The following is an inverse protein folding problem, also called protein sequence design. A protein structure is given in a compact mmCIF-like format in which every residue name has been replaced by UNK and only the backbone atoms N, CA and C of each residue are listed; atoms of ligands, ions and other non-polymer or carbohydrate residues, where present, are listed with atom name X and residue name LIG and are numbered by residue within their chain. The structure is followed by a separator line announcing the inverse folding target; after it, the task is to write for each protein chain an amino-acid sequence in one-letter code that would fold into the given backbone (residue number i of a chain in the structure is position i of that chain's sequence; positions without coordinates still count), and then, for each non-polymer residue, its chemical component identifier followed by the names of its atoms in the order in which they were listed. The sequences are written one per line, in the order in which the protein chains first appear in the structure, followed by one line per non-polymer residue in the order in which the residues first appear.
data_IF_859198248985
#
_entry.id   IF_859198248985
#
_cell.length_a   1.000
_cell.length_b   1.000
_cell.length_c   1.000
_cell.angle_alpha   90.00
_cell.angle_beta   90.00
_cell.angle_gamma   90.00
#
_symmetry.space_group_name_H-M   'P 1'
#
loop_
_entity.id
_entity.type
_entity.pdbx_description
1 polymer ?
#
# COMPACT_ATOMS: atom_id res chain seq x y z
N UNK A 1 2.92 0.98 -39.91
CA UNK A 1 2.52 0.25 -38.90
C UNK A 1 2.25 -1.58 -39.29
N UNK A 2 3.53 -2.42 -39.45
CA UNK A 2 2.99 -3.41 -39.20
C UNK A 2 2.35 -3.95 -38.65
N UNK A 3 0.75 -4.74 -38.76
CA UNK A 3 0.37 -5.14 -38.51
C UNK A 3 0.98 -6.81 -37.79
N UNK A 4 1.38 -6.75 -36.68
CA UNK A 4 1.72 -8.27 -36.12
C UNK A 4 0.85 -8.89 -36.29
N UNK A 5 1.08 -10.48 -36.86
CA UNK A 5 0.25 -11.47 -36.70
C UNK A 5 -0.54 -11.77 -35.31
N UNK A 6 -1.48 -12.39 -35.66
CA UNK A 6 -2.76 -12.38 -34.27
C UNK A 6 -1.57 -13.80 -33.43
N UNK A 7 -0.97 -13.24 -32.39
CA UNK A 7 -0.70 -14.55 -31.29
C UNK A 7 -2.02 -14.98 -30.52
N UNK A 8 -1.35 -16.12 -30.44
CA UNK A 8 -2.29 -17.21 -29.64
C UNK A 8 -1.58 -16.67 -27.55
N UNK A 9 -2.51 -17.10 -27.00
CA UNK A 9 -2.13 -18.06 -25.87
C UNK A 9 -0.92 -18.69 -25.61
N UNK A 10 -0.25 -18.53 -24.60
CA UNK A 10 0.65 -19.77 -24.61
C UNK A 10 0.28 -20.94 -24.43
N UNK A 11 -1.30 -21.71 -24.35
CA UNK A 11 -2.26 -22.39 -23.77
C UNK A 11 -3.16 -22.68 -24.76
N UNK A 12 -4.22 -24.03 -24.37
CA UNK A 12 -5.24 -24.48 -25.46
C UNK A 12 -6.18 -24.21 -24.00
N UNK A 13 -7.52 -23.53 -24.57
CA UNK A 13 -8.76 -23.70 -23.88
C UNK A 13 -8.62 -22.61 -22.45
N UNK A 14 -9.97 -21.88 -22.34
CA UNK A 14 -9.96 -21.25 -21.36
C UNK A 14 -11.79 -21.62 -20.60
N UNK A 15 -11.62 -22.52 -19.74
CA UNK A 15 -12.74 -22.32 -18.33
C UNK A 15 -12.38 -21.77 -17.34
N UNK A 16 -12.77 -20.69 -16.45
CA UNK A 16 -12.51 -19.40 -15.33
C UNK A 16 -12.82 -20.42 -13.88
N UNK A 17 -11.52 -20.45 -13.38
CA UNK A 17 -12.53 -21.30 -12.09
C UNK A 17 -12.50 -20.28 -10.67
N UNK A 18 -11.98 -19.07 -10.24
CA UNK A 18 -12.62 -18.10 -9.45
C UNK A 18 -11.57 -16.43 -9.86
N UNK A 19 -12.33 -15.75 -9.08
CA UNK A 19 -11.70 -14.51 -9.43
C UNK A 19 -10.46 -14.66 -8.06
N UNK A 20 -9.20 -14.16 -8.66
CA UNK A 20 -8.52 -13.77 -7.62
C UNK A 20 -8.82 -12.49 -6.88
N UNK A 21 -8.37 -11.25 -7.89
CA UNK A 21 -8.96 -10.00 -7.12
C UNK A 21 -9.10 -9.22 -8.14
N UNK A 22 -10.20 -8.52 -7.78
CA UNK A 22 -10.96 -7.60 -8.61
C UNK A 22 -10.95 -6.09 -8.43
N UNK A 23 -10.23 -4.77 -8.55
CA UNK A 23 -10.04 -3.64 -8.25
C UNK A 23 -11.15 -2.88 -9.44
N UNK A 24 -12.24 -2.17 -9.02
CA UNK A 24 -12.84 -1.49 -9.66
C UNK A 24 -11.64 -0.02 -9.95
N UNK A 25 -10.68 0.18 -9.59
CA UNK A 25 -9.63 1.45 -9.81
C UNK A 25 -8.91 0.51 -10.60
N UNK A 26 -8.21 -0.36 -11.24
CA UNK A 26 -7.57 -0.70 -11.36
C UNK A 26 -6.71 -2.19 -12.14
N UNK A 27 -7.29 -3.30 -11.69
CA UNK A 27 -7.15 -4.70 -12.11
C UNK A 27 -8.35 -5.54 -11.99
N UNK A 28 -8.14 -6.02 -12.77
CA UNK A 28 -9.40 -7.84 -13.04
C UNK A 28 -7.97 -8.80 -12.83
N UNK A 29 -8.20 -9.90 -11.94
CA UNK A 29 -6.69 -10.83 -12.19
C UNK A 29 -7.53 -12.47 -11.97
N UNK A 30 -7.86 -13.63 -12.94
CA UNK A 30 -8.06 -14.42 -12.29
C UNK A 30 -6.97 -15.46 -12.53
N UNK A 31 -7.23 -16.40 -11.72
CA UNK A 31 -6.81 -17.98 -11.25
C UNK A 31 -7.27 -18.80 -12.48
N UNK A 32 -6.36 -19.91 -13.47
CA UNK A 32 -7.03 -20.55 -14.12
C UNK A 32 -6.43 -21.98 -14.01
N UNK A 33 -7.18 -22.79 -14.66
CA UNK A 33 -6.70 -24.63 -14.67
C UNK A 33 -6.85 -24.39 -16.64
N UNK A 34 -5.65 -24.93 -17.10
CA UNK A 34 -5.54 -25.26 -18.29
C UNK A 34 -5.54 -26.47 -18.65
N UNK A 35 -5.57 -27.36 -19.91
CA UNK A 35 -4.96 -28.56 -20.36
C UNK A 35 -6.35 -29.66 -19.82
N UNK A 36 -7.79 -29.55 -19.68
CA UNK A 36 -8.71 -30.73 -19.56
C UNK A 36 -9.32 -31.52 -21.37
N UNK A 37 -8.19 -30.60 -22.19
CA UNK A 37 -8.62 -31.49 -23.35
C UNK A 37 -8.30 -32.89 -23.39
N UNK A 38 -7.87 -33.66 -22.77
CA UNK A 38 -7.13 -35.04 -22.90
C UNK A 38 -7.73 -36.03 -21.96
N UNK A 39 -8.58 -35.60 -21.55
CA UNK A 39 -9.45 -36.61 -20.21
C UNK A 39 -8.78 -36.80 -18.79
N UNK A 40 -7.94 -36.65 -18.62
CA UNK A 40 -6.62 -36.88 -17.66
C UNK A 40 -6.97 -35.45 -16.68
N UNK A 41 -7.05 -36.00 -15.44
CA UNK A 41 -7.76 -35.12 -14.54
C UNK A 41 -6.64 -34.07 -14.01
N UNK A 42 -5.38 -33.67 -14.60
CA UNK A 42 -4.49 -32.80 -14.07
C UNK A 42 -4.44 -31.88 -15.29
N UNK A 43 -5.10 -30.76 -15.54
CA UNK A 43 -4.80 -29.46 -15.67
C UNK A 43 -4.28 -28.45 -14.71
N UNK A 44 -2.88 -27.83 -15.75
CA UNK A 44 -1.89 -26.75 -15.20
C UNK A 44 -2.31 -24.94 -14.93
N UNK A 45 -2.05 -25.18 -13.72
CA UNK A 45 -2.53 -23.78 -13.16
C UNK A 45 -1.95 -22.08 -13.93
N UNK A 46 -2.58 -21.58 -14.47
CA UNK A 46 -2.13 -20.39 -15.06
C UNK A 46 -2.70 -19.03 -14.22
N UNK A 47 -2.28 -17.46 -14.56
CA UNK A 47 -2.79 -16.54 -13.68
C UNK A 47 -2.88 -15.33 -14.83
N UNK A 48 -4.20 -15.18 -15.39
CA UNK A 48 -4.11 -13.93 -16.47
C UNK A 48 -4.53 -12.68 -15.55
N UNK A 49 -4.31 -11.46 -15.87
CA UNK A 49 -4.21 -9.77 -15.47
C UNK A 49 -4.85 -9.58 -16.60
N UNK A 50 -5.84 -8.70 -16.69
CA UNK A 50 -6.16 -7.65 -17.16
C UNK A 50 -6.08 -6.54 -16.59
N UNK A 51 -5.38 -5.23 -17.42
CA UNK A 51 -6.02 -4.00 -16.61
C UNK A 51 -6.22 -2.84 -17.77
N UNK A 52 -7.17 -2.30 -17.46
CA UNK A 52 -7.24 -1.15 -18.55
C UNK A 52 -6.17 -0.41 -18.77
N UNK A 53 -5.86 0.25 -20.16
CA UNK A 53 -4.77 1.06 -20.18
C UNK A 53 -5.33 2.34 -20.32
N UNK A 54 -4.27 3.33 -19.99
CA UNK A 54 -4.40 4.66 -19.32
C UNK A 54 -4.71 5.30 -20.52
N UNK A 55 -5.54 6.60 -20.44
CA UNK A 55 -5.77 7.29 -21.86
C UNK A 55 -4.19 8.20 -22.74
N UNK A 56 -4.84 8.56 -24.03
CA UNK A 56 -3.63 8.87 -24.61
C UNK A 56 -4.18 10.21 -24.58
N UNK A 57 -3.67 11.40 -24.58
CA UNK A 57 -4.76 12.61 -24.31
C UNK A 57 -4.77 13.14 -25.39
N UNK A 58 -3.33 13.20 -26.74
CA UNK A 58 -4.30 13.56 -28.38
C UNK A 58 -5.07 12.13 -28.82
N UNK A 59 -4.92 11.29 -28.14
CA UNK A 59 -6.15 10.21 -29.13
C UNK A 59 -7.35 10.56 -28.59
N UNK A 60 -7.36 11.06 -27.09
CA UNK A 60 -9.05 10.83 -26.42
C UNK A 60 -9.16 12.61 -27.20
N UNK A 61 -8.62 13.49 -27.38
CA UNK A 61 -9.30 14.53 -28.01
C UNK A 61 -9.47 14.96 -29.03
N UNK A 62 -8.55 13.95 -30.12
CA UNK A 62 -9.05 13.33 -31.32
C UNK A 62 -10.61 12.88 -31.49
N UNK A 63 -10.58 12.00 -30.59
CA UNK A 63 -12.18 11.19 -30.37
C UNK A 63 -13.22 12.14 -30.29
N UNK A 64 -12.89 12.84 -29.29
CA UNK A 64 -13.93 14.32 -28.57
C UNK A 64 -14.61 15.48 -29.55
N UNK A 65 -13.47 15.50 -30.56
CA UNK A 65 -13.63 16.44 -31.86
C UNK A 65 -14.47 16.12 -32.58
N UNK A 66 -14.23 14.98 -32.84
CA UNK A 66 -15.64 14.07 -33.80
C UNK A 66 -17.21 14.08 -33.80
N UNK A 67 -17.84 12.68 -33.93
CA UNK A 67 -18.52 12.17 -33.52
C UNK A 67 -18.57 10.80 -32.62
N UNK A 68 -18.67 10.95 -31.63
CA UNK A 68 -18.11 9.64 -30.86
C UNK A 68 -19.28 8.73 -30.62
N UNK A 69 -19.43 7.92 -30.50
CA UNK A 69 -20.66 7.06 -30.38
C UNK A 69 -20.68 6.79 -29.07
N UNK A 70 -22.11 7.26 -28.41
CA UNK A 70 -22.17 7.46 -27.00
C UNK A 70 -23.51 7.12 -26.82
N UNK A 71 -24.22 6.62 -25.26
CA UNK A 71 -25.35 6.34 -25.43
C UNK A 71 -25.04 7.52 -23.77
N UNK A 72 -26.30 7.74 -23.64
CA UNK A 72 -26.29 8.82 -22.61
C UNK A 72 -27.07 8.25 -21.66
N UNK A 73 -26.58 7.86 -20.20
CA UNK A 73 -26.73 7.31 -18.67
C UNK A 73 -27.90 8.18 -18.09
N UNK A 74 -27.32 9.42 -17.80
CA UNK A 74 -28.03 10.49 -16.86
C UNK A 74 -27.02 12.19 -17.40
N UNK A 75 -28.84 12.84 -17.27
CA UNK A 75 -28.71 14.32 -17.58
C UNK A 75 -28.88 15.22 -16.56
N UNK A 76 -28.48 15.95 -16.07
CA UNK A 76 -28.98 16.96 -14.83
C UNK A 76 -28.21 18.49 -15.07
N UNK A 77 -28.89 19.40 -15.85
CA UNK A 77 -28.76 21.13 -15.66
C UNK A 77 -27.67 20.90 -16.98
N UNK A 78 -26.60 21.10 -16.27
CA UNK A 78 -24.96 21.18 -16.71
C UNK A 78 -23.97 19.96 -17.13
N UNK A 79 -24.61 18.77 -16.02
CA UNK A 79 -23.81 17.06 -16.16
C UNK A 79 -24.73 16.42 -16.77
N UNK A 80 -24.12 15.59 -17.90
CA UNK A 80 -24.63 14.25 -18.40
C UNK A 80 -23.37 13.23 -18.39
N UNK A 81 -23.83 11.83 -18.29
CA UNK A 81 -22.74 10.96 -18.13
C UNK A 81 -23.13 10.14 -19.34
N UNK A 82 -22.07 9.38 -19.79
CA UNK A 82 -22.36 8.75 -20.93
C UNK A 82 -22.02 7.36 -21.28
N UNK A 83 -22.38 6.64 -21.57
CA UNK A 83 -21.41 5.25 -22.75
C UNK A 83 -20.61 5.45 -23.52
N UNK A 84 -19.22 5.77 -23.17
CA UNK A 84 -18.73 5.80 -24.69
C UNK A 84 -18.08 4.45 -25.11
N UNK A 85 -18.51 4.14 -26.66
CA UNK A 85 -17.67 3.13 -27.48
C UNK A 85 -16.73 3.60 -27.86
N UNK A 86 -15.26 3.72 -27.89
CA UNK A 86 -14.23 4.02 -28.28
C UNK A 86 -14.12 3.25 -29.49
N UNK A 87 -13.20 3.68 -30.23
CA UNK A 87 -12.27 2.85 -31.54
C UNK A 87 -11.33 2.39 -31.02
N UNK A 88 -10.84 0.85 -31.57
CA UNK A 88 -9.93 0.10 -31.24
C UNK A 88 -8.69 0.52 -31.02
N UNK A 89 -8.77 1.80 -31.17
CA UNK A 89 -6.91 1.91 -30.71
C UNK A 89 -6.51 2.53 -29.33
N UNK A 90 -7.88 2.82 -28.78
CA UNK A 90 -8.37 3.00 -27.49
C UNK A 90 -8.78 2.21 -26.09
N UNK A 91 -9.32 1.20 -27.28
CA UNK A 91 -10.10 -0.36 -26.70
C UNK A 91 -9.00 -1.52 -26.14
N UNK A 92 -7.70 -0.95 -25.66
CA UNK A 92 -6.80 -2.36 -25.70
C UNK A 92 -6.80 -2.04 -23.77
N UNK A 93 -6.62 -3.79 -24.08
CA UNK A 93 -6.54 -3.93 -22.54
C UNK A 93 -5.51 -5.04 -22.39
N UNK A 94 -4.52 -4.73 -21.45
CA UNK A 94 -2.91 -4.93 -21.13
C UNK A 94 -3.33 -6.40 -20.54
N UNK A 95 -2.81 -7.66 -20.64
CA UNK A 95 -2.83 -8.71 -20.58
C UNK A 95 -1.68 -9.38 -20.30
N UNK A 96 -1.31 -9.79 -18.76
CA UNK A 96 -0.17 -10.59 -18.96
C UNK A 96 -0.74 -11.98 -18.45
N UNK A 97 0.34 -12.62 -18.65
CA UNK A 97 0.10 -14.29 -18.29
C UNK A 97 1.02 -14.69 -17.30
N UNK A 98 0.98 -15.08 -16.64
CA UNK A 98 1.83 -16.28 -15.91
C UNK A 98 1.12 -17.55 -15.76
N UNK A 99 2.24 -18.53 -16.97
CA UNK A 99 1.90 -19.63 -17.06
C UNK A 99 3.27 -20.74 -17.17
N UNK A 100 2.91 -21.87 -16.46
CA UNK A 100 2.33 -22.71 -15.33
C UNK A 100 2.45 -21.54 -13.99
N UNK A 101 1.48 -21.48 -13.90
CA UNK A 101 1.59 -20.63 -12.39
C UNK A 101 1.17 -21.91 -11.21
N UNK A 102 2.37 -21.51 -10.28
CA UNK A 102 2.39 -22.56 -8.83
C UNK A 102 1.44 -21.77 -8.08
N UNK A 103 1.42 -22.05 -6.83
CA UNK A 103 0.75 -22.33 -6.02
C UNK A 103 1.12 -21.00 -5.04
N UNK A 104 2.20 -20.46 -4.85
CA UNK A 104 2.95 -19.39 -4.99
C UNK A 104 2.05 -17.97 -5.66
N UNK A 105 1.88 -18.15 -7.04
CA UNK A 105 1.74 -17.30 -7.95
C UNK A 105 0.03 -16.87 -7.64
N UNK A 106 -0.64 -17.91 -7.40
CA UNK A 106 -1.97 -18.44 -6.82
C UNK A 106 -2.44 -17.14 -5.63
N UNK A 107 -1.71 -17.77 -4.59
CA UNK A 107 -1.48 -16.72 -3.02
C UNK A 107 -1.03 -15.41 -3.33
N UNK A 108 -0.28 -15.16 -4.18
CA UNK A 108 -0.02 -14.13 -4.17
C UNK A 108 -1.10 -12.70 -4.94
N UNK A 109 -1.46 -13.01 -5.67
CA UNK A 109 -2.78 -12.54 -6.36
C UNK A 109 -4.01 -12.64 -5.90
N UNK A 110 -4.20 -13.70 -5.11
CA UNK A 110 -5.43 -13.98 -4.08
C UNK A 110 -5.86 -12.93 -3.18
N UNK A 111 -6.88 -12.01 -3.54
CA UNK A 111 -7.84 -10.88 -2.90
C UNK A 111 -7.92 -11.45 -1.47
N UNK A 112 -6.90 -10.58 -0.50
CA UNK A 112 -6.90 -10.88 1.11
C UNK A 112 -8.51 -10.07 0.93
N UNK A 113 -9.42 -10.57 1.81
CA UNK A 113 -10.70 -9.98 1.91
C UNK A 113 -10.33 -9.51 3.29
N UNK A 114 -10.60 -8.11 3.79
CA UNK A 114 -10.25 -7.31 4.32
C UNK A 114 -11.42 -6.88 5.48
N UNK A 115 -11.27 -6.54 6.95
CA UNK A 115 -12.48 -6.29 7.97
C UNK A 115 -11.69 -5.37 8.26
N UNK A 116 -12.78 -4.21 8.59
CA UNK A 116 -12.32 -3.20 9.43
C UNK A 116 -12.18 -3.99 11.18
N UNK A 117 -11.48 -3.59 12.20
CA UNK A 117 -11.61 -3.70 13.61
C UNK A 117 -11.36 -2.15 14.20
N UNK A 118 -12.19 -1.79 15.10
CA UNK A 118 -11.59 -0.61 15.99
C UNK A 118 -11.49 -1.18 17.49
N UNK A 119 -9.92 -1.17 17.90
CA UNK A 119 -9.49 -1.62 18.86
C UNK A 119 -9.30 -0.65 19.65
N UNK A 120 -10.12 -0.88 21.12
CA UNK A 120 -9.83 0.39 22.17
C UNK A 120 -8.48 0.02 23.03
N UNK A 121 -7.52 1.21 24.42
CA UNK A 121 -7.11 0.77 24.56
C UNK A 121 -7.04 -0.38 25.69
N UNK A 122 -8.02 -0.94 25.72
CA UNK A 122 -7.90 -2.31 26.97
C UNK A 122 -7.97 -3.53 25.55
N UNK A 123 -8.32 -3.67 24.73
CA UNK A 123 -8.35 -4.64 23.58
C UNK A 123 -6.74 -4.79 23.27
N UNK A 124 -6.09 -3.23 22.86
CA UNK A 124 -4.52 -3.22 22.42
C UNK A 124 -3.84 -4.16 23.40
N UNK A 125 -3.91 -3.72 25.10
CA UNK A 125 -3.20 -3.93 26.26
C UNK A 125 -3.28 -5.61 26.30
N UNK A 126 -4.99 -6.12 26.13
CA UNK A 126 -5.45 -7.56 26.70
C UNK A 126 -5.18 -8.40 25.52
N UNK A 127 -4.99 -8.05 24.54
CA UNK A 127 -5.33 -9.06 23.13
C UNK A 127 -4.25 -8.89 22.32
N UNK A 128 -3.88 -7.86 21.70
CA UNK A 128 -2.88 -7.51 20.68
C UNK A 128 -1.78 -7.37 20.91
N UNK A 129 -1.17 -7.03 22.26
CA UNK A 129 -0.11 -6.68 22.48
C UNK A 129 0.48 -8.24 22.70
N UNK A 130 -0.48 -9.12 23.82
CA UNK A 130 0.18 -10.45 23.99
C UNK A 130 -0.06 -11.11 22.94
N UNK A 131 -0.12 -11.04 21.59
CA UNK A 131 -0.61 -12.12 20.58
C UNK A 131 0.83 -11.45 19.94
N UNK A 132 1.01 -9.82 19.83
CA UNK A 132 2.39 -9.89 18.76
C UNK A 132 3.91 -9.89 19.94
N UNK A 133 3.82 -10.39 21.29
CA UNK A 133 5.14 -10.77 21.63
C UNK A 133 5.24 -12.25 21.72
N UNK A 134 3.87 -12.96 21.14
CA UNK A 134 4.11 -14.64 20.85
C UNK A 134 4.39 -14.64 19.51
N UNK A 135 4.17 -13.73 18.59
CA UNK A 135 4.73 -13.66 17.17
C UNK A 135 6.17 -13.79 16.83
N UNK A 136 7.19 -13.63 17.67
CA UNK A 136 8.49 -13.73 17.64
C UNK A 136 9.25 -12.85 16.27
N UNK A 137 9.04 -12.04 15.98
CA UNK A 137 8.69 -10.89 14.71
C UNK A 137 10.20 -10.06 14.43
N UNK A 138 11.18 -10.94 13.73
CA UNK A 138 12.43 -10.28 13.82
C UNK A 138 12.42 -8.60 13.02
N UNK A 139 12.95 -7.91 13.52
CA UNK A 139 13.36 -6.54 13.14
C UNK A 139 14.98 -6.66 13.04
N UNK A 140 15.51 -7.18 12.86
CA UNK A 140 16.82 -7.21 12.76
C UNK A 140 17.35 -6.69 11.58
N UNK A 141 16.79 -6.06 10.55
CA UNK A 141 17.14 -5.56 9.43
C UNK A 141 17.39 -4.20 9.91
N UNK A 142 16.30 -3.56 10.56
CA UNK A 142 16.16 -2.43 11.16
C UNK A 142 17.66 -2.03 11.84
N UNK A 143 18.03 -3.13 12.64
CA UNK A 143 19.04 -3.09 13.45
C UNK A 143 20.39 -2.78 13.16
N UNK A 144 20.19 -3.40 11.45
CA UNK A 144 21.34 -3.72 10.75
C UNK A 144 21.58 -2.35 10.10
N UNK A 145 20.44 -1.60 9.73
CA UNK A 145 20.63 -0.11 9.13
C UNK A 145 21.06 1.19 10.54
N UNK A 146 20.81 0.66 11.21
CA UNK A 146 20.42 1.83 12.57
C UNK A 146 22.30 1.72 13.28
N UNK A 147 22.87 0.15 13.23
CA UNK A 147 24.47 -0.13 13.75
C UNK A 147 25.38 -0.07 12.27
N UNK A 148 25.12 0.88 11.26
CA UNK A 148 25.25 0.92 9.55
C UNK A 148 25.78 -0.28 9.09
N UNK A 149 25.34 -1.37 9.45
CA UNK A 149 25.85 -2.68 8.90
C UNK A 149 25.09 -3.25 7.74
N UNK A 150 24.12 -2.53 7.15
CA UNK A 150 23.29 -2.77 5.86
C UNK A 150 22.84 -1.56 5.24
N UNK A 151 22.88 -0.72 4.36
CA UNK A 151 22.30 0.12 3.53
C UNK A 151 22.82 1.58 3.88
N UNK A 152 23.97 2.10 4.78
CA UNK A 152 24.84 2.60 5.26
C UNK A 152 24.65 3.92 4.31
N UNK A 153 25.15 3.75 2.94
CA UNK A 153 25.41 4.45 1.62
C UNK A 153 24.06 4.93 1.48
N UNK A 154 22.82 4.69 1.69
CA UNK A 154 21.71 4.57 1.11
C UNK A 154 20.88 5.66 2.41
N UNK A 155 22.13 5.99 3.25
CA UNK A 155 21.46 6.72 4.18
C UNK A 155 21.00 8.28 3.78
N UNK A 156 19.90 9.24 3.32
CA UNK A 156 19.74 10.85 3.27
C UNK A 156 20.39 11.53 4.04
N UNK A 157 19.49 11.15 5.14
CA UNK A 157 19.80 12.24 6.60
C UNK A 157 20.47 11.13 7.99
N UNK A 158 20.70 11.48 8.76
CA UNK A 158 20.66 11.24 10.05
C UNK A 158 21.27 12.20 11.04
N UNK A 159 20.02 12.20 12.17
CA UNK A 159 20.20 12.66 13.55
C UNK A 159 20.69 11.67 14.55
N UNK A 160 22.18 11.32 14.86
CA UNK A 160 22.53 10.38 15.03
C UNK A 160 22.41 10.20 16.75
N UNK A 161 21.24 11.30 17.76
CA UNK A 161 20.69 11.38 19.16
C UNK A 161 20.23 9.55 19.09
N UNK A 162 21.01 9.21 20.39
CA UNK A 162 20.62 7.85 20.15
C UNK A 162 18.82 8.05 20.92
N UNK A 163 17.84 8.88 21.50
CA UNK A 163 17.12 9.10 21.92
C UNK A 163 15.89 10.06 21.16
N UNK A 164 16.62 10.49 20.92
CA UNK A 164 15.04 11.54 19.74
C UNK A 164 16.10 11.71 17.91
N UNK A 165 17.41 10.76 17.92
CA UNK A 165 17.64 10.77 16.73
C UNK A 165 17.04 9.87 15.99
N UNK A 166 17.19 9.72 14.80
CA UNK A 166 16.62 9.09 13.34
C UNK A 166 17.89 8.95 12.03
N UNK A 167 17.48 8.16 11.38
CA UNK A 167 17.77 7.59 10.16
C UNK A 167 17.09 7.99 9.12
N UNK A 168 17.07 8.70 7.94
CA UNK A 168 16.24 8.77 6.82
C UNK A 168 16.69 8.31 5.64
N UNK A 169 16.31 7.38 5.36
CA UNK A 169 16.61 6.33 4.05
C UNK A 169 15.50 5.82 3.18
N UNK A 170 15.54 5.97 1.29
CA UNK A 170 14.88 5.58 0.55
C UNK A 170 13.90 4.08 0.77
N UNK A 171 12.82 3.98 0.89
CA UNK A 171 11.98 2.51 0.83
C UNK A 171 12.47 2.27 -0.32
N UNK A 172 12.25 0.21 -0.08
CA UNK A 172 12.36 -0.53 -1.18
C UNK A 172 11.63 -0.62 -2.07
N UNK A 173 10.69 0.30 -2.45
CA UNK A 173 9.59 0.53 -3.23
C UNK A 173 10.14 1.35 -4.28
N UNK A 174 11.52 2.34 -3.92
CA UNK A 174 11.36 3.30 -4.60
C UNK A 174 12.93 3.33 -5.15
N UNK A 175 12.42 3.52 -6.61
CA UNK A 175 14.06 3.38 -7.85
C UNK A 175 14.72 4.21 -8.01
N UNK A 176 14.07 5.60 -7.54
CA UNK A 176 14.70 6.49 -7.72
C UNK A 176 14.73 7.10 -8.34
N UNK A 177 14.27 6.90 -9.57
CA UNK A 177 14.38 7.28 -10.99
C UNK A 177 13.13 8.56 -11.08
N UNK A 178 12.35 8.84 -10.27
CA UNK A 178 11.33 10.06 -10.67
C UNK A 178 10.92 10.51 -8.94
N UNK A 179 10.66 11.51 -8.96
CA UNK A 179 10.27 11.80 -7.88
C UNK A 179 8.06 12.15 -8.06
N UNK A 180 7.92 11.88 -8.48
CA UNK A 180 6.16 11.33 -8.56
C UNK A 180 5.74 10.18 -7.64
N UNK A 181 6.82 9.45 -7.55
CA UNK A 181 6.44 7.88 -6.74
C UNK A 181 7.53 8.24 -5.45
N UNK A 182 8.02 9.26 -5.41
CA UNK A 182 9.07 9.39 -3.61
C UNK A 182 8.44 8.91 -2.62
N UNK A 183 9.74 8.12 -1.97
CA UNK A 183 9.23 7.36 -0.89
C UNK A 183 10.39 7.00 -0.09
N UNK A 184 10.34 7.73 1.25
CA UNK A 184 11.69 7.74 2.29
C UNK A 184 10.67 7.28 3.53
N UNK A 185 11.83 6.59 4.02
CA UNK A 185 11.11 6.07 5.53
C UNK A 185 12.45 7.11 6.75
N UNK A 186 11.46 7.63 7.93
CA UNK A 186 12.21 7.67 8.84
C UNK A 186 12.47 6.62 10.18
N UNK A 187 13.54 5.82 10.71
CA UNK A 187 13.64 5.01 11.42
C UNK A 187 14.13 5.78 12.75
N UNK A 188 13.76 5.68 13.72
CA UNK A 188 14.42 6.13 14.94
C UNK A 188 15.41 5.51 15.98
N UNK A 189 16.41 5.92 16.18
CA UNK A 189 17.39 5.39 16.74
C UNK A 189 17.14 4.71 18.19
N UNK A 190 16.04 5.30 18.88
CA UNK A 190 15.84 4.80 20.26
C UNK A 190 14.60 3.27 19.85
N UNK A 191 14.97 2.53 20.70
CA UNK A 191 14.46 1.06 20.11
C UNK A 191 14.01 1.40 21.59
N UNK A 192 12.61 -0.08 21.49
CA UNK A 192 11.90 -0.28 21.98
C UNK A 192 10.24 0.04 21.92
N UNK A 193 10.00 1.34 21.06
CA UNK A 193 9.00 1.68 20.69
C UNK A 193 8.48 1.30 19.44
N UNK A 194 7.33 0.11 19.83
CA UNK A 194 6.66 -0.91 18.70
C UNK A 194 5.95 -0.49 17.44
N UNK A 195 5.02 0.75 17.92
CA UNK A 195 4.15 1.28 17.06
C UNK A 195 3.27 3.17 17.67
N UNK A 196 2.38 3.14 17.38
CA UNK A 196 1.70 4.38 18.16
C UNK A 196 0.85 4.04 19.27
N UNK A 197 0.92 2.87 19.81
CA UNK A 197 0.81 2.76 21.26
C UNK A 197 1.30 2.90 22.07
N UNK A 198 2.84 3.02 22.13
CA UNK A 198 3.98 3.30 22.95
C UNK A 198 4.36 4.64 22.57
N UNK A 199 3.49 5.06 21.90
CA UNK A 199 3.77 6.64 22.05
C UNK A 199 3.17 7.86 23.75
N UNK A 200 4.23 8.44 23.90
CA UNK A 200 3.69 9.54 24.82
C UNK A 200 3.90 10.99 24.87
N UNK A 201 4.13 11.56 25.39
CA UNK A 201 4.56 12.90 25.73
C UNK A 201 6.18 13.18 25.54
N UNK A 202 6.57 12.42 25.74
CA UNK A 202 8.15 12.22 26.11
C UNK A 202 8.93 11.44 24.79
N UNK A 203 7.85 11.09 23.75
CA UNK A 203 8.59 10.89 22.63
C UNK A 203 8.54 12.52 21.52
N UNK A 204 7.49 13.49 22.13
CA UNK A 204 7.47 14.46 21.37
C UNK A 204 8.75 15.64 20.44
N UNK A 205 9.98 15.40 21.26
CA UNK A 205 11.39 15.47 20.59
C UNK A 205 11.58 14.65 19.40
N UNK A 206 11.64 13.67 19.72
CA UNK A 206 11.70 12.65 18.83
C UNK A 206 11.03 12.86 17.26
N UNK A 207 9.44 12.91 17.60
CA UNK A 207 8.42 13.22 16.28
C UNK A 207 8.86 14.61 15.80
N UNK A 208 9.05 15.69 16.25
CA UNK A 208 9.14 16.85 15.87
C UNK A 208 10.60 17.06 14.97
N UNK A 209 11.47 15.91 15.78
CA UNK A 209 12.71 16.11 14.83
C UNK A 209 12.64 15.33 12.96
N UNK A 210 12.05 14.18 13.44
CA UNK A 210 11.47 13.88 12.61
C UNK A 210 10.62 14.41 11.44
N UNK A 211 10.02 14.80 11.83
CA UNK A 211 8.64 15.74 10.96
C UNK A 211 9.68 17.45 10.30
N UNK A 212 10.38 17.67 11.47
CA UNK A 212 11.42 19.29 10.30
C UNK A 212 12.35 18.66 9.71
N UNK A 213 13.35 17.90 10.46
CA UNK A 213 14.60 17.63 10.14
C UNK A 213 14.79 16.48 8.35
N UNK A 214 13.14 15.45 8.61
CA UNK A 214 13.22 14.89 7.43
C UNK A 214 12.33 15.24 6.25
N UNK A 215 11.78 16.51 6.65
CA UNK A 215 11.03 17.26 5.44
C UNK A 215 12.36 18.32 5.31
N UNK A 216 12.93 18.63 6.13
CA UNK A 216 14.36 19.59 5.59
C UNK A 216 15.31 19.29 3.94
N UNK A 217 15.64 17.34 4.89
CA UNK A 217 16.47 17.02 4.52
C UNK A 217 15.93 16.40 2.68
N UNK A 218 14.88 16.20 3.13
CA UNK A 218 14.13 15.94 1.67
C UNK A 218 14.11 17.06 0.57
N UNK A 219 13.95 18.64 1.34
CA UNK A 219 14.44 19.81 0.67
C UNK A 219 15.41 19.39 -0.07
N UNK A 220 16.13 19.72 0.49
CA UNK A 220 17.97 19.78 0.44
C UNK A 220 18.93 18.57 -0.88
N UNK A 221 18.13 17.70 -0.55
CA UNK A 221 18.14 16.95 -1.31
C UNK A 221 17.67 16.25 -2.43
N UNK A 222 16.49 16.58 -3.05
CA UNK A 222 15.21 16.12 -3.68
C UNK A 222 14.70 17.50 -4.32
N UNK A 223 14.99 18.57 -3.94
CA UNK A 223 14.13 20.17 -3.97
C UNK A 223 12.64 19.95 -4.11
N UNK A 224 12.10 18.62 -2.88
CA UNK A 224 10.54 18.71 -3.22
C UNK A 224 10.28 19.29 -1.12
N UNK A 225 9.56 20.53 -1.60
CA UNK A 225 8.58 20.98 -0.60
C UNK A 225 7.90 20.42 0.53
N UNK A 226 7.87 20.50 1.73
CA UNK A 226 6.87 19.77 2.49
C UNK A 226 5.90 19.47 2.38
N UNK A 227 5.36 20.76 1.74
CA UNK A 227 3.62 20.95 1.41
C UNK A 227 3.39 20.15 0.17
N UNK A 228 4.33 19.50 -0.38
CA UNK A 228 4.71 18.19 -1.75
C UNK A 228 4.46 16.80 -0.98
N UNK A 229 4.52 16.78 0.24
CA UNK A 229 4.66 15.73 1.09
C UNK A 229 3.74 15.17 2.15
N UNK A 230 3.19 13.47 2.14
CA UNK A 230 2.66 13.57 2.98
C UNK A 230 3.53 12.48 3.71
N UNK A 231 3.13 12.73 5.19
CA UNK A 231 4.60 12.63 6.24
C UNK A 231 3.31 11.73 7.30
N UNK A 232 3.83 9.96 7.44
CA UNK A 232 2.18 9.60 8.26
C UNK A 232 2.95 8.38 8.65
N UNK A 233 2.53 7.36 10.11
CA UNK A 233 2.69 6.30 10.74
C UNK A 233 1.18 5.45 9.76
N UNK A 234 1.52 3.94 9.96
CA UNK A 234 1.02 3.03 9.95
C UNK A 234 0.05 2.23 11.21
N UNK A 235 -0.91 2.14 11.49
CA UNK A 235 -1.53 1.76 12.48
C UNK A 235 -2.34 0.06 11.50
N UNK A 236 -2.31 -1.15 11.81
CA UNK A 236 -1.11 -1.71 12.49
C UNK A 236 0.70 -1.59 11.74
N UNK A 237 1.73 -1.12 11.92
CA UNK A 237 2.71 -0.89 11.38
C UNK A 237 3.40 -2.61 10.27
N UNK A 238 3.98 -2.93 9.58
CA UNK A 238 4.37 -3.86 9.17
C UNK A 238 5.66 -4.42 9.27
N UNK A 239 6.13 -3.74 10.61
CA UNK A 239 7.41 -3.93 11.62
C UNK A 239 7.09 -3.27 12.99
N UNK A 240 7.29 -3.86 13.82
CA UNK A 240 7.46 -4.10 15.46
C UNK A 240 8.30 -2.48 16.05
N UNK A 241 9.28 -1.40 15.15
CA UNK A 241 9.99 -0.31 15.89
C UNK A 241 9.74 1.01 14.74
N UNK A 242 9.17 1.70 15.35
CA UNK A 242 8.76 3.14 15.70
C UNK A 242 9.29 3.66 13.91
N UNK A 243 8.50 3.91 12.58
CA UNK A 243 9.06 4.60 11.50
C UNK A 243 8.20 5.56 11.12
N UNK A 244 8.40 6.50 10.20
CA UNK A 244 7.55 7.23 9.60
C UNK A 244 7.81 7.21 7.95
N UNK A 245 6.74 7.63 7.24
CA UNK A 245 6.78 7.45 6.08
C UNK A 245 6.49 9.34 4.96
N UNK A 246 7.71 9.32 4.48
CA UNK A 246 7.69 10.17 3.38
C UNK A 246 7.14 9.78 2.33
N UNK A 247 6.35 10.07 1.68
CA UNK A 247 5.84 9.90 0.43
C UNK A 247 4.93 11.63 -0.20
N UNK A 248 5.92 11.41 -1.65
CA UNK A 248 4.82 12.54 -2.83
C UNK A 248 3.44 12.84 -2.49
N UNK A 249 3.01 13.68 -2.43
CA UNK A 249 1.72 13.91 -1.96
C UNK A 249 0.89 13.42 -3.29
N UNK A 250 1.15 13.84 -4.15
CA UNK A 250 0.32 12.96 -5.63
C UNK A 250 0.91 11.40 -5.91
N UNK A 251 1.66 11.24 -5.04
CA UNK A 251 1.75 9.68 -5.13
C UNK A 251 0.62 9.13 -3.78
N UNK A 252 0.13 8.34 -4.54
CA UNK A 252 -1.28 7.12 -4.01
C UNK A 252 -0.72 5.76 -3.12
N UNK A 253 0.22 5.88 -2.32
CA UNK A 253 1.12 5.30 -2.28
C UNK A 253 0.28 3.98 -0.86
N UNK A 254 0.93 2.89 -1.47
CA UNK A 254 0.01 2.11 -0.60
C UNK A 254 0.33 1.93 0.54
N UNK A 255 -0.74 1.80 1.55
CA UNK A 255 -0.86 1.97 3.18
C UNK A 255 -1.49 3.62 3.03
N UNK A 256 -1.24 4.64 2.40
CA UNK A 256 -1.55 6.09 2.75
C UNK A 256 -3.00 6.16 3.05
N UNK A 257 -4.14 4.93 3.00
CA UNK A 257 -5.48 4.64 3.59
C UNK A 257 -5.79 5.46 4.99
N UNK A 258 -7.26 6.30 4.95
CA UNK A 258 -7.19 6.21 6.32
C UNK A 258 -7.45 5.09 7.31
N UNK A 259 -8.05 4.32 6.81
CA UNK A 259 -7.68 2.95 7.62
C UNK A 259 -6.26 2.37 8.73
N UNK A 260 -5.50 3.38 7.96
CA UNK A 260 -4.09 2.82 8.26
C UNK A 260 -3.31 4.19 8.59
N UNK A 261 -3.06 4.90 8.11
CA UNK A 261 -2.00 5.87 7.82
C UNK A 261 -2.91 7.27 8.68
N UNK A 262 -1.66 7.80 9.64
CA UNK A 262 -1.93 8.50 10.85
C UNK A 262 -0.82 10.09 10.62
N UNK A 263 -1.28 11.10 10.12
CA UNK A 263 -0.08 12.18 10.06
C UNK A 263 0.23 12.43 11.10
N UNK A 264 1.70 12.31 10.84
CA UNK A 264 2.74 12.60 11.91
C UNK A 264 2.69 14.26 12.44
N UNK A 265 1.82 15.03 12.07
CA UNK A 265 1.55 16.39 12.39
C UNK A 265 0.60 16.58 13.34
N UNK A 266 -0.66 15.53 12.89
CA UNK A 266 -1.94 15.39 13.70
C UNK A 266 -1.47 14.27 15.48
N UNK A 267 -0.17 13.39 14.72
CA UNK A 267 0.15 12.49 16.10
C UNK A 267 0.73 13.57 17.28
N UNK A 268 1.50 14.12 16.60
CA UNK A 268 2.17 14.86 16.94
C UNK A 268 1.47 16.44 18.24
N UNK A 269 0.18 16.82 17.95
CA UNK A 269 -0.87 17.60 18.32
C UNK A 269 -1.37 17.05 19.12
N UNK A 270 -1.92 15.37 19.33
CA UNK A 270 -2.43 14.75 19.86
C UNK A 270 -1.99 14.52 20.96
N UNK A 271 -0.65 14.53 20.94
CA UNK A 271 0.11 14.13 22.14
C UNK A 271 0.36 15.22 23.03
N UNK A 272 0.44 16.58 22.41
CA UNK A 272 0.23 17.59 23.03
C UNK A 272 -1.01 18.07 23.90
N UNK A 273 -2.17 17.75 23.44
CA UNK A 273 -3.28 18.02 23.44
C UNK A 273 -3.66 16.74 24.79
N UNK A 274 -3.03 15.67 24.40
CA UNK A 274 -3.64 14.60 25.86
C UNK A 274 -2.56 13.45 25.61
N UNK A 275 -1.25 13.61 26.36
CA UNK A 275 -0.98 12.63 26.63
C UNK A 275 -0.89 11.54 26.74
N UNK A 276 -2.01 10.62 26.99
CA UNK A 276 -2.18 9.51 27.11
C UNK A 276 -3.20 9.13 25.88
N UNK A 277 -3.22 9.87 24.67
CA UNK A 277 -4.26 9.85 23.59
C UNK A 277 -3.59 8.27 22.82
N UNK A 278 -2.75 8.20 22.38
CA UNK A 278 -2.51 6.56 21.84
C UNK A 278 -2.75 5.00 22.86
N UNK A 279 -2.82 5.58 24.03
CA UNK A 279 -3.27 4.56 25.18
C UNK A 279 -4.71 4.40 25.27
N UNK A 280 -5.28 5.11 25.28
CA UNK A 280 -6.43 5.05 25.65
C UNK A 280 -7.71 4.77 24.33
N UNK A 281 -7.41 5.70 23.23
CA UNK A 281 -8.18 6.16 22.18
C UNK A 281 -8.51 4.73 20.94
N UNK A 282 -9.53 4.55 20.95
CA UNK A 282 -9.80 3.46 20.04
C UNK A 282 -9.10 3.92 18.59
N UNK A 283 -8.41 2.71 18.40
CA UNK A 283 -7.57 3.06 16.86
C UNK A 283 -8.26 1.79 15.62
N UNK A 284 -8.91 2.06 15.15
CA UNK A 284 -9.36 1.43 13.75
C UNK A 284 -8.69 1.26 12.79
N UNK A 285 -8.30 -0.09 12.18
CA UNK A 285 -7.60 -0.52 11.03
C UNK A 285 -7.82 -1.90 10.73
N UNK A 286 -7.55 -1.97 9.36
CA UNK A 286 -7.56 -3.59 8.46
C UNK A 286 -6.88 -4.55 8.93
N UNK A 287 -7.91 -5.67 9.36
CA UNK A 287 -6.75 -7.04 9.28
C UNK A 287 -7.65 -8.40 8.06
N UNK A 288 -6.74 -9.32 7.39
CA UNK A 288 -7.03 -9.89 7.22
C UNK A 288 -8.40 -10.87 7.53
N UNK A 289 -9.39 -11.53 6.28
CA UNK A 289 -10.53 -12.36 7.20
C UNK A 289 -9.79 -13.46 8.27
N UNK A 290 -8.80 -14.46 7.65
CA UNK A 290 -8.09 -15.30 7.96
C UNK A 290 -6.93 -15.17 8.92
N UNK A 291 -6.30 -13.61 9.41
CA UNK A 291 -5.98 -13.55 10.53
C UNK A 291 -6.09 -14.06 12.04
N UNK A 292 -5.43 -14.62 12.57
CA UNK A 292 -5.63 -14.52 14.06
C UNK A 292 -6.04 -13.63 15.20
N UNK A 293 -5.40 -13.00 14.84
CA UNK A 293 -5.73 -11.66 15.77
C UNK A 293 -7.36 -10.87 15.46
N UNK A 294 -7.41 -11.14 14.16
CA UNK A 294 -9.09 -10.53 14.08
C UNK A 294 -10.17 -11.20 14.56
N UNK A 295 -10.06 -12.65 14.83
CA UNK A 295 -10.74 -13.66 15.49
C UNK A 295 -10.76 -13.05 16.75
N UNK A 296 -9.52 -13.41 17.34
CA UNK A 296 -9.42 -12.83 19.24
C UNK A 296 -10.00 -11.22 19.38
N UNK A 297 -10.05 -10.13 18.62
CA UNK A 297 -10.95 -9.67 18.64
C UNK A 297 -12.03 -9.11 18.75
N UNK A 298 -12.53 -10.09 17.59
CA UNK A 298 -13.82 -10.11 17.82
C UNK A 298 -14.94 -10.95 18.27
N UNK A 299 -14.02 -11.91 19.12
CA UNK A 299 -14.30 -12.90 20.01
C UNK A 299 -14.55 -11.73 21.26
N UNK A 300 -13.67 -11.29 21.68
CA UNK A 300 -13.79 -10.01 22.89
C UNK A 300 -14.96 -9.27 23.13
N UNK A 301 -14.68 -8.54 21.47
CA UNK A 301 -16.35 -7.41 21.73
C UNK A 301 -17.44 -8.17 21.38
N UNK A 302 -17.63 -9.53 21.44
CA UNK A 302 -18.96 -10.08 21.41
C UNK A 302 -19.21 -10.84 22.69
N UNK A 303 -18.64 -10.76 24.06
CA UNK A 303 -18.74 -11.17 24.90
C UNK A 303 -19.05 -9.78 26.32
#
# INVERSE_FOLDING_TARGET
MVRSAPVRLPFSGFRVKKVLRESARDKIIFPWKVNEASGDGDGEDAVVILEKTPFQVEQVAQLLMGSPELQLQFSNDIYSTYHLFPPRQLSDVKTTVVYPATEKHLQKYLRQDLRLVRETGSDYKNITLPHLESQSLSIQWVYNILDKKAEADRIVFENPDPSDGFVLIPDLKWNQQQLDDLYLIAICHRRGIRSLRDLTAEHLPLLRNILREGQEAILQRYQVQGDRLRVYLHYLPSYYHLHVHFTALGFEAPGSGVERAHLLEDVIENLECDPEHYRQRPLTFALRADDPLLKLLQGAQRS
#
